data_IF_073175065431
#
_entry.id   IF_073175065431
#
_cell.length_a   1.000
_cell.length_b   1.000
_cell.length_c   1.000
_cell.angle_alpha   90.00
_cell.angle_beta   90.00
_cell.angle_gamma   90.00
#
_symmetry.space_group_name_H-M   'P 1'
#
loop_
_entity.id
_entity.type
_entity.pdbx_description
1 polymer ?
#
# COMPACT_ATOMS: atom_id res chain seq x y z
N UNK A 1 -1.37 9.52 -24.91
CA UNK A 1 -0.80 8.81 -24.98
C UNK A 1 0.86 9.81 -24.75
N UNK A 2 1.07 10.89 -25.79
CA UNK A 2 1.77 11.45 -26.19
C UNK A 2 2.78 12.35 -24.56
N UNK A 3 2.34 12.52 -23.90
CA UNK A 3 2.41 13.33 -22.25
C UNK A 3 2.46 12.35 -21.15
N UNK A 4 2.11 10.81 -21.62
CA UNK A 4 1.58 10.23 -20.30
C UNK A 4 2.50 9.23 -20.59
N UNK A 5 3.46 8.79 -19.38
CA UNK A 5 4.20 7.35 -19.49
C UNK A 5 3.40 6.36 -18.83
N UNK A 6 3.02 6.51 -17.60
CA UNK A 6 2.27 5.31 -16.80
C UNK A 6 1.35 6.15 -16.06
N UNK A 7 -0.02 4.66 -16.35
CA UNK A 7 -1.06 4.90 -16.05
C UNK A 7 -1.16 4.25 -14.51
N UNK A 8 -1.73 4.69 -13.43
CA UNK A 8 -1.89 4.15 -12.37
C UNK A 8 -3.73 4.15 -11.88
N UNK A 9 -4.48 2.67 -12.23
CA UNK A 9 -5.51 2.43 -12.03
C UNK A 9 -5.65 1.61 -10.58
N UNK A 10 -6.84 2.25 -9.65
CA UNK A 10 -7.13 1.43 -8.46
C UNK A 10 -8.38 0.49 -8.91
N UNK A 11 -8.15 -1.01 -8.95
CA UNK A 11 -8.81 -1.75 -9.00
C UNK A 11 -9.32 -3.16 -7.62
N UNK A 12 -10.17 -2.17 -7.05
CA UNK A 12 -10.51 -2.79 -5.55
C UNK A 12 -11.98 -3.51 -5.33
N UNK A 13 -12.17 -4.21 -6.60
CA UNK A 13 -13.88 -4.71 -6.97
C UNK A 13 -13.79 -6.08 -6.64
N UNK A 14 -13.89 -7.20 -6.08
CA UNK A 14 -14.18 -8.51 -6.34
C UNK A 14 -15.45 -8.75 -7.08
N UNK A 15 -16.50 -8.27 -7.06
CA UNK A 15 -17.89 -8.57 -7.63
C UNK A 15 -18.39 -7.09 -8.53
N UNK A 16 -18.94 -7.17 -9.92
CA UNK A 16 -19.67 -5.42 -10.20
C UNK A 16 -20.57 -5.25 -9.12
N UNK A 17 -21.32 -5.61 -8.27
CA UNK A 17 -22.43 -4.92 -7.47
C UNK A 17 -21.17 -4.71 -6.64
N UNK A 18 -20.20 -5.02 -5.81
CA UNK A 18 -19.51 -4.21 -5.04
C UNK A 18 -18.94 -2.65 -5.78
N UNK A 19 -18.62 -3.08 -7.05
CA UNK A 19 -17.85 -1.11 -7.71
C UNK A 19 -19.14 -0.76 -7.83
N UNK A 20 -20.59 -1.14 -7.84
CA UNK A 20 -22.06 -0.36 -8.18
C UNK A 20 -22.09 0.28 -6.70
N UNK A 21 -21.88 -0.46 -5.91
CA UNK A 21 -22.24 0.29 -4.43
C UNK A 21 -21.56 0.77 -3.54
N UNK A 22 -20.38 0.46 -3.58
CA UNK A 22 -19.20 1.07 -2.70
C UNK A 22 -18.78 2.26 -3.53
N UNK A 23 -18.23 1.88 -4.77
CA UNK A 23 -17.49 3.25 -5.51
C UNK A 23 -18.35 3.96 -5.86
N UNK A 24 -19.44 4.07 -5.62
CA UNK A 24 -20.25 5.47 -5.85
C UNK A 24 -21.05 5.68 -4.28
N UNK A 25 -20.63 5.29 -3.60
CA UNK A 25 -21.17 5.35 -2.02
C UNK A 25 -21.38 6.51 -1.43
N UNK A 26 -20.15 7.19 -1.84
CA UNK A 26 -20.19 8.79 -1.10
C UNK A 26 -20.68 10.00 -2.04
N UNK A 27 -20.98 9.41 -2.77
CA UNK A 27 -22.01 10.64 -3.99
C UNK A 27 -23.03 10.92 -3.81
N UNK A 28 -23.09 11.97 -3.41
CA UNK A 28 -24.70 12.53 -2.97
C UNK A 28 -26.18 12.48 -4.02
N UNK A 29 -25.46 12.48 -5.14
CA UNK A 29 -26.20 11.99 -6.67
C UNK A 29 -25.89 10.67 -6.68
N UNK A 30 -26.54 9.40 -7.15
CA UNK A 30 -26.01 7.70 -7.14
C UNK A 30 -26.17 8.17 -9.13
N UNK A 31 -25.21 7.81 -9.44
CA UNK A 31 -24.97 7.75 -10.83
C UNK A 31 -26.64 5.92 -11.62
N UNK A 32 -26.93 6.34 -12.74
CA UNK A 32 -28.10 4.98 -12.68
C UNK A 32 -27.40 3.64 -12.95
N UNK A 33 -27.81 2.81 -12.55
CA UNK A 33 -26.96 1.33 -12.49
C UNK A 33 -26.33 1.08 -14.20
N UNK A 34 -26.81 1.39 -14.74
CA UNK A 34 -26.62 1.26 -16.31
C UNK A 34 -25.16 1.95 -16.91
N UNK A 35 -25.29 2.98 -15.97
CA UNK A 35 -23.96 4.16 -16.22
C UNK A 35 -22.44 3.45 -15.68
N UNK A 36 -23.15 3.22 -14.36
CA UNK A 36 -22.48 2.68 -13.12
C UNK A 36 -21.29 1.37 -13.92
N UNK A 37 -22.28 0.40 -14.45
CA UNK A 37 -21.82 -1.16 -15.20
C UNK A 37 -21.08 -0.49 -16.51
N UNK A 38 -21.46 0.57 -17.89
CA UNK A 38 -20.47 1.25 -18.35
C UNK A 38 -19.18 1.81 -17.97
N UNK A 39 -19.25 2.39 -16.95
CA UNK A 39 -17.99 2.79 -16.36
C UNK A 39 -16.85 1.63 -16.02
N UNK A 40 -17.42 0.23 -15.87
CA UNK A 40 -16.79 -0.87 -15.18
C UNK A 40 -16.13 -1.31 -16.68
N UNK A 41 -17.16 -1.46 -17.26
CA UNK A 41 -16.97 -2.34 -18.91
C UNK A 41 -15.54 -1.07 -19.55
N UNK A 42 -15.73 0.42 -19.37
CA UNK A 42 -15.08 1.30 -19.77
C UNK A 42 -13.66 1.09 -19.06
N UNK A 43 -13.52 0.75 -17.96
CA UNK A 43 -12.08 0.58 -16.78
C UNK A 43 -11.46 -0.06 -18.13
N UNK A 44 -11.99 -1.51 -17.52
CA UNK A 44 -11.20 -2.41 -18.49
C UNK A 44 -10.95 -2.52 -20.18
N UNK A 45 -11.86 -2.00 -20.74
CA UNK A 45 -11.59 -1.51 -22.13
C UNK A 45 -10.25 -0.40 -22.71
N UNK A 46 -10.63 0.24 -21.65
CA UNK A 46 -9.02 1.64 -21.36
C UNK A 46 -7.95 0.98 -21.41
N UNK A 47 -8.07 0.26 -20.01
CA UNK A 47 -6.71 -0.41 -19.80
C UNK A 47 -5.97 -0.99 -20.82
N UNK A 48 -7.07 -2.05 -21.39
CA UNK A 48 -6.35 -3.08 -22.52
C UNK A 48 -6.50 -2.05 -23.36
N UNK A 49 -6.43 -1.38 -23.92
CA UNK A 49 -6.71 -0.25 -24.82
C UNK A 49 -5.03 0.14 -25.15
N UNK A 50 -5.23 0.89 -23.84
CA UNK A 50 -3.42 1.67 -23.50
C UNK A 50 -3.00 1.06 -23.69
N UNK A 51 -2.36 -0.41 -23.15
CA UNK A 51 -1.88 -1.54 -22.95
C UNK A 51 -1.43 -1.52 -23.96
N UNK A 52 -2.02 -2.20 -25.16
CA UNK A 52 -1.82 -2.61 -26.13
C UNK A 52 -1.54 -1.35 -27.29
N UNK A 53 -1.55 0.20 -26.73
CA UNK A 53 -0.23 1.00 -27.56
C UNK A 53 0.76 1.12 -26.65
N UNK A 54 1.14 0.36 -26.26
CA UNK A 54 2.24 0.86 -25.21
C UNK A 54 2.65 1.66 -24.39
N UNK A 55 1.54 1.64 -24.04
CA UNK A 55 1.61 2.68 -22.54
C UNK A 55 1.90 1.36 -21.09
N UNK A 56 2.45 1.82 -20.05
CA UNK A 56 2.91 1.21 -19.10
C UNK A 56 1.55 1.59 -18.38
N UNK A 57 0.50 0.46 -18.08
CA UNK A 57 -0.40 0.66 -16.98
C UNK A 57 0.24 -0.32 -15.54
N UNK A 58 -0.31 0.03 -14.50
CA UNK A 58 -0.38 -0.26 -13.59
C UNK A 58 -1.55 -0.25 -13.02
N UNK A 59 -2.36 -1.49 -12.43
CA UNK A 59 -3.72 -1.55 -11.56
C UNK A 59 -2.96 -1.98 -10.13
N UNK A 60 -3.72 -1.41 -8.85
CA UNK A 60 -3.61 -1.66 -7.49
C UNK A 60 -4.85 -2.01 -6.89
N UNK A 61 -4.41 -2.83 -6.20
CA UNK A 61 -5.20 -3.63 -5.41
C UNK A 61 -4.87 -3.62 -3.65
N UNK A 62 -5.86 -3.17 -3.28
CA UNK A 62 -6.04 -3.02 -1.31
C UNK A 62 -6.29 -4.49 -0.97
N UNK A 63 -5.41 -5.05 -0.08
CA UNK A 63 -5.93 -6.40 0.75
C UNK A 63 -7.09 -6.08 2.10
N UNK A 64 -7.91 -6.68 2.08
CA UNK A 64 -8.82 -6.53 2.78
C UNK A 64 -10.18 -7.09 2.69
N UNK A 65 -10.96 -7.51 3.85
CA UNK A 65 -11.99 -8.64 3.63
C UNK A 65 -12.98 -8.76 2.64
N UNK A 66 -13.14 -7.69 1.99
CA UNK A 66 -14.00 -7.53 0.78
C UNK A 66 -13.34 -8.18 -0.51
N UNK A 67 -11.87 -7.96 -0.42
CA UNK A 67 -10.95 -8.19 -1.78
C UNK A 67 -10.46 -9.58 -1.65
N UNK A 68 -9.92 -9.88 -0.66
CA UNK A 68 -9.48 -11.36 -0.36
C UNK A 68 -10.55 -12.76 -0.72
N UNK A 69 -11.57 -12.94 -0.86
CA UNK A 69 -12.52 -13.51 -1.73
C UNK A 69 -12.26 -14.09 -2.89
N UNK A 70 -11.69 -12.53 -3.52
CA UNK A 70 -12.11 -12.49 -5.17
C UNK A 70 -10.63 -12.27 -5.97
N UNK A 71 -9.59 -12.83 -4.99
CA UNK A 71 -7.92 -12.72 -5.35
C UNK A 71 -7.68 -13.00 -6.92
N UNK A 72 -8.56 -14.07 -7.16
CA UNK A 72 -8.48 -14.74 -8.71
C UNK A 72 -8.91 -14.13 -9.56
N UNK A 73 -10.07 -13.59 -9.40
CA UNK A 73 -10.71 -12.25 -10.02
C UNK A 73 -10.35 -11.21 -10.35
N UNK A 74 -9.49 -10.70 -9.75
CA UNK A 74 -9.15 -8.86 -9.43
C UNK A 74 -7.82 -9.79 -10.21
N UNK A 75 -7.08 -10.49 -10.02
CA UNK A 75 -5.62 -10.56 -10.36
C UNK A 75 -5.75 -10.73 -12.34
N UNK A 76 -6.66 -12.20 -12.37
CA UNK A 76 -7.16 -12.07 -13.50
C UNK A 76 -7.42 -11.45 -14.35
N UNK A 77 -8.44 -10.29 -14.13
CA UNK A 77 -9.19 -9.24 -14.59
C UNK A 77 -7.67 -8.42 -15.08
N UNK A 78 -6.95 -7.64 -14.17
CA UNK A 78 -5.82 -7.09 -14.22
C UNK A 78 -4.68 -7.35 -15.19
N UNK A 79 -4.43 -8.67 -14.84
CA UNK A 79 -3.55 -9.54 -16.06
C UNK A 79 -3.93 -9.83 -17.51
N UNK A 80 -5.27 -10.14 -17.59
CA UNK A 80 -6.18 -10.74 -18.98
C UNK A 80 -6.81 -10.04 -19.70
N UNK A 81 -7.75 -8.81 -18.72
CA UNK A 81 -9.06 -8.07 -19.63
C UNK A 81 -8.09 -6.91 -19.62
N UNK A 82 -7.83 -6.24 -18.52
CA UNK A 82 -6.72 -5.24 -18.55
C UNK A 82 -5.37 -4.97 -19.00
N UNK A 83 -4.71 -6.41 -19.08
CA UNK A 83 -3.28 -6.43 -19.79
C UNK A 83 -2.26 -5.51 -18.97
N UNK A 84 -2.23 -5.30 -17.79
CA UNK A 84 -1.60 -4.48 -16.68
C UNK A 84 -0.54 -4.58 -17.02
N UNK A 85 1.03 -3.95 -17.08
CA UNK A 85 2.34 -4.63 -17.06
C UNK A 85 2.42 -4.65 -15.68
N UNK A 86 1.80 -4.33 -14.47
CA UNK A 86 1.76 -4.55 -13.01
C UNK A 86 0.75 -4.79 -12.26
N UNK A 87 0.66 -5.61 -11.38
CA UNK A 87 -0.15 -5.94 -10.06
C UNK A 87 0.19 -5.37 -9.16
N UNK A 88 -0.22 -4.14 -8.56
CA UNK A 88 0.18 -3.84 -7.00
C UNK A 88 -0.73 -3.81 -6.16
N UNK A 89 0.04 -4.66 -5.13
CA UNK A 89 -0.76 -5.23 -3.79
C UNK A 89 -0.19 -4.24 -2.61
N UNK A 90 -1.61 -3.86 -1.77
CA UNK A 90 -1.34 -3.10 -0.33
C UNK A 90 -2.23 -3.64 0.48
N UNK A 91 -1.94 -3.66 2.13
CA UNK A 91 -2.62 -3.94 2.91
C UNK A 91 -3.32 -2.52 3.23
N UNK A 92 -4.87 -2.77 3.68
CA UNK A 92 -5.68 -1.53 3.80
C UNK A 92 -5.51 -1.27 4.85
N UNK A 93 -5.21 -0.34 5.14
CA UNK A 93 -5.00 0.10 7.08
C UNK A 93 -6.34 0.58 7.13
N UNK A 94 -6.73 1.24 8.52
CA UNK A 94 -8.27 1.26 8.84
C UNK A 94 -8.05 3.30 8.78
N UNK A 95 -7.96 4.16 8.27
CA UNK A 95 -8.29 5.28 8.32
C UNK A 95 -9.32 5.97 7.61
N UNK A 96 -9.29 7.38 8.09
CA UNK A 96 -10.53 8.41 7.12
C UNK A 96 -12.02 7.33 7.12
N UNK A 97 -12.63 7.24 5.98
CA UNK A 97 -13.64 6.58 5.42
C UNK A 97 -12.82 5.13 5.39
N UNK A 98 -11.94 4.45 5.25
CA UNK A 98 -11.65 3.48 5.62
C UNK A 98 -11.54 2.48 6.90
N UNK A 99 -12.11 3.63 8.02
CA UNK A 99 -12.17 3.00 9.73
C UNK A 99 -13.16 2.42 9.78
N UNK A 100 -14.12 1.92 9.18
CA UNK A 100 -15.05 0.82 9.55
C UNK A 100 -14.81 -0.20 8.98
N UNK A 101 -14.33 -0.67 8.11
CA UNK A 101 -13.81 -1.74 7.32
C UNK A 101 -12.61 -2.92 8.49
N UNK A 102 -13.07 -4.18 8.07
CA UNK A 102 -11.84 -4.67 9.23
C UNK A 102 -10.51 -4.66 8.43
N UNK A 103 -9.97 -4.72 9.18
CA UNK A 103 -8.65 -5.09 8.79
C UNK A 103 -7.95 -6.73 9.11
N UNK A 104 -7.82 -6.90 8.04
CA UNK A 104 -6.90 -8.19 8.00
C UNK A 104 -5.65 -8.34 9.02
N UNK A 105 -5.85 -9.30 9.61
CA UNK A 105 -4.99 -10.33 10.73
C UNK A 105 -3.41 -10.55 9.94
N UNK A 106 -2.66 -10.55 10.58
CA UNK A 106 -1.23 -10.62 10.01
C UNK A 106 -1.06 -11.83 9.41
N UNK A 107 -1.97 -13.08 9.61
CA UNK A 107 -1.70 -14.50 9.16
C UNK A 107 -2.73 -14.43 7.78
N UNK A 108 -4.09 -13.72 7.95
CA UNK A 108 -4.80 -13.49 6.84
C UNK A 108 -3.96 -12.92 5.73
N UNK A 109 -3.37 -11.79 6.07
CA UNK A 109 -2.62 -11.55 5.03
C UNK A 109 -1.42 -11.65 4.05
N UNK A 110 -0.92 -12.65 5.26
CA UNK A 110 0.39 -13.86 5.06
C UNK A 110 -0.25 -14.93 3.86
N UNK A 111 -1.60 -15.35 4.09
CA UNK A 111 -2.28 -16.47 3.40
C UNK A 111 -2.66 -15.91 1.68
N UNK A 112 -3.02 -14.20 1.98
CA UNK A 112 -3.83 -14.12 0.86
C UNK A 112 -2.66 -13.50 0.08
N UNK A 113 -1.38 -12.85 0.36
CA UNK A 113 -0.13 -12.79 -0.32
C UNK A 113 0.27 -14.54 -0.49
N UNK A 114 0.68 -15.49 -0.10
CA UNK A 114 1.28 -16.75 -0.53
C UNK A 114 0.05 -17.09 -2.00
N UNK A 115 -1.34 -16.88 -1.57
CA UNK A 115 -2.31 -17.25 -2.36
C UNK A 115 -2.62 -16.72 -4.01
N UNK A 116 -1.98 -15.14 -3.85
CA UNK A 116 -1.17 -14.30 -5.13
C UNK A 116 0.25 -15.32 -5.81
N UNK A 117 1.07 -15.31 -5.00
CA UNK A 117 1.97 -15.68 -5.41
C UNK A 117 2.46 -17.55 -5.88
N UNK A 118 0.73 -18.14 -5.81
CA UNK A 118 0.88 -19.41 -6.18
C UNK A 118 -0.03 -18.78 -7.42
N UNK A 119 -1.08 -18.07 -7.92
CA UNK A 119 -2.24 -18.16 -8.99
C UNK A 119 -1.09 -17.19 -9.87
N UNK A 120 -0.62 -16.08 -9.67
CA UNK A 120 -0.01 -15.15 -11.08
C UNK A 120 0.77 -15.91 -11.91
N UNK A 121 0.49 -15.41 -12.76
CA UNK A 121 1.26 -15.31 -13.92
C UNK A 121 2.78 -15.04 -13.89
N UNK A 122 3.69 -15.47 -13.74
CA UNK A 122 5.34 -15.47 -13.44
C UNK A 122 5.82 -14.63 -14.24
N UNK A 123 5.88 -14.16 -15.48
CA UNK A 123 5.88 -13.07 -16.24
C UNK A 123 5.11 -11.88 -15.87
N UNK A 124 4.23 -11.83 -15.23
CA UNK A 124 3.09 -10.44 -14.40
C UNK A 124 4.16 -10.05 -13.38
N UNK A 125 4.62 -8.83 -13.36
CA UNK A 125 5.30 -7.70 -12.40
C UNK A 125 4.50 -7.43 -11.03
N UNK A 126 4.65 -8.15 -10.54
CA UNK A 126 4.35 -8.19 -8.95
C UNK A 126 4.76 -7.04 -8.24
N UNK A 127 3.99 -6.03 -7.35
CA UNK A 127 4.83 -4.95 -6.51
C UNK A 127 4.08 -5.28 -4.74
N UNK A 128 4.42 -5.66 -4.15
CA UNK A 128 3.95 -5.63 -2.57
C UNK A 128 4.27 -4.67 -2.08
N UNK A 129 3.30 -3.25 -1.58
CA UNK A 129 4.03 -2.31 -1.06
C UNK A 129 3.23 -1.95 0.56
N UNK A 130 4.38 -1.36 1.32
CA UNK A 130 3.78 -0.83 2.45
C UNK A 130 3.39 -2.77 3.39
N UNK A 131 3.96 -3.53 3.10
CA UNK A 131 4.08 -4.61 3.93
C UNK A 131 3.88 -4.60 5.78
N UNK A 132 3.49 -5.62 6.46
CA UNK A 132 4.00 -5.06 8.19
C UNK A 132 4.69 -5.86 8.55
N UNK A 133 5.78 -6.95 7.58
CA UNK A 133 6.47 -8.11 7.94
C UNK A 133 8.11 -7.41 7.75
N UNK A 134 8.95 -8.05 8.79
CA UNK A 134 10.27 -7.34 9.10
C UNK A 134 10.96 -8.48 9.49
N UNK A 135 12.25 -8.45 8.40
CA UNK A 135 13.36 -9.36 9.00
C UNK A 135 13.83 -9.37 10.52
N UNK A 136 13.50 -8.12 11.30
CA UNK A 136 13.89 -8.39 12.69
C UNK A 136 12.87 -8.91 14.08
N UNK A 137 11.52 -9.34 12.85
CA UNK A 137 10.63 -9.67 14.14
C UNK A 137 11.37 -11.27 13.88
N UNK A 138 10.90 -11.98 15.40
CA UNK A 138 11.59 -13.45 15.37
C UNK A 138 9.84 -14.00 15.14
N UNK A 139 9.41 -14.13 14.32
CA UNK A 139 8.15 -14.80 13.24
C UNK A 139 9.25 -15.61 12.30
N UNK A 140 9.01 -16.88 12.02
CA UNK A 140 9.24 -17.97 11.36
C UNK A 140 8.62 -17.94 9.97
N UNK A 141 7.57 -17.80 10.57
CA UNK A 141 6.11 -17.62 9.24
C UNK A 141 6.30 -16.49 8.55
N UNK A 142 7.16 -14.88 8.98
CA UNK A 142 7.09 -13.93 8.36
C UNK A 142 8.43 -13.76 7.76
N UNK A 143 9.24 -14.33 8.04
CA UNK A 143 10.74 -14.76 7.89
C UNK A 143 10.71 -15.35 6.46
N UNK A 144 9.70 -17.03 6.55
CA UNK A 144 9.79 -17.60 5.16
C UNK A 144 9.03 -16.68 4.12
N UNK A 145 7.67 -16.06 4.36
CA UNK A 145 7.08 -15.05 2.94
C UNK A 145 8.01 -14.17 2.86
N UNK A 146 8.99 -13.36 3.56
CA UNK A 146 9.69 -12.40 3.31
C UNK A 146 10.77 -13.34 2.09
N UNK A 147 10.84 -14.38 2.51
CA UNK A 147 12.13 -15.22 1.61
C UNK A 147 11.39 -15.64 0.42
N UNK A 148 10.07 -15.82 0.36
CA UNK A 148 9.51 -16.57 -0.77
C UNK A 148 9.23 -15.02 -1.85
N UNK A 149 9.13 -13.99 -0.91
CA UNK A 149 8.56 -12.52 -1.87
C UNK A 149 10.30 -12.08 -2.51
N UNK A 150 11.49 -12.04 -1.82
CA UNK A 150 12.77 -11.98 -2.27
C UNK A 150 12.66 -12.79 -3.54
N UNK A 151 12.53 -14.16 -3.21
CA UNK A 151 13.52 -14.98 -4.49
C UNK A 151 12.05 -15.47 -5.91
N UNK A 152 10.91 -14.87 -5.32
CA UNK A 152 10.17 -14.86 -7.01
C UNK A 152 10.06 -13.68 -7.77
N UNK A 153 10.18 -14.47 -9.24
CA UNK A 153 10.40 -13.60 -10.10
C UNK A 153 9.69 -13.12 -10.36
N UNK A 154 9.76 -11.55 -11.01
CA UNK A 154 9.46 -10.82 -11.05
C UNK A 154 8.16 -9.96 -9.79
N UNK A 155 8.80 -10.10 -9.02
CA UNK A 155 8.37 -9.85 -7.59
C UNK A 155 9.30 -8.45 -7.17
N UNK A 156 8.42 -7.49 -6.76
CA UNK A 156 9.44 -6.34 -5.69
C UNK A 156 8.58 -6.10 -4.08
N UNK A 157 9.24 -5.76 -3.20
CA UNK A 157 8.70 -5.22 -2.12
C UNK A 157 9.13 -3.68 -2.20
N UNK A 158 8.37 -3.15 -1.58
CA UNK A 158 8.48 -1.30 -1.57
C UNK A 158 7.60 -1.15 -0.53
N UNK A 159 8.44 -0.48 0.93
CA UNK A 159 7.81 0.45 1.72
C UNK A 159 7.64 1.31 2.02
N UNK A 160 6.25 2.12 1.82
CA UNK A 160 6.25 3.75 1.65
C UNK A 160 7.00 4.22 2.90
N UNK A 161 7.92 5.29 2.64
CA UNK A 161 8.55 6.08 3.73
C UNK A 161 7.52 7.02 4.12
N UNK A 162 5.73 7.08 3.94
CA UNK A 162 4.98 8.09 4.39
C UNK A 162 4.74 7.86 6.00
N UNK A 163 5.28 9.30 6.61
CA UNK A 163 5.26 9.30 8.22
C UNK A 163 6.33 8.85 8.71
N UNK A 164 7.65 8.36 7.98
CA UNK A 164 9.05 8.04 8.47
C UNK A 164 10.20 9.04 7.58
N UNK A 165 10.27 8.93 6.50
CA UNK A 165 11.12 10.23 5.92
C UNK A 165 10.15 10.81 5.12
N UNK A 166 8.92 10.60 5.24
CA UNK A 166 8.50 12.23 4.25
C UNK A 166 7.11 12.42 4.78
N UNK A 167 7.15 13.78 4.55
CA UNK A 167 6.14 14.48 4.99
C UNK A 167 5.18 15.08 4.13
N UNK A 168 4.00 15.30 4.06
CA UNK A 168 2.73 15.57 3.19
C UNK A 168 2.75 17.30 3.24
N UNK A 169 2.43 18.14 2.04
CA UNK A 169 1.67 19.26 2.42
C UNK A 169 0.53 19.37 1.66
N UNK A 170 -0.43 19.82 2.42
CA UNK A 170 -1.79 20.07 1.71
C UNK A 170 -1.21 21.61 0.76
N UNK A 171 -1.62 21.47 -0.44
CA UNK A 171 -1.57 21.93 -1.52
C UNK A 171 -2.94 23.24 -1.44
N UNK A 172 -3.75 23.09 -0.65
CA UNK A 172 -4.55 24.43 -0.71
C UNK A 172 -4.25 25.61 0.88
N UNK A 173 -3.99 24.57 1.95
CA UNK A 173 -3.79 25.21 3.27
C UNK A 173 -1.90 25.67 3.35
N UNK A 174 -1.21 24.76 2.89
CA UNK A 174 0.11 24.85 3.20
C UNK A 174 0.97 23.99 4.34
N UNK A 175 -0.21 23.45 4.86
CA UNK A 175 -0.01 22.87 6.30
C UNK A 175 0.78 21.03 6.19
N UNK A 176 2.11 21.46 6.77
CA UNK A 176 2.84 20.14 7.07
C UNK A 176 2.08 18.98 7.55
N UNK A 177 1.73 18.01 6.85
CA UNK A 177 1.37 16.71 7.66
C UNK A 177 2.48 15.34 7.58
N UNK A 178 2.00 14.24 8.65
CA UNK A 178 2.75 13.35 8.67
C UNK A 178 2.21 12.22 8.00
N UNK A 179 1.13 12.34 7.47
CA UNK A 179 0.79 11.40 6.51
C UNK A 179 -0.99 11.81 6.36
N UNK A 180 -0.99 11.59 4.83
CA UNK A 180 -2.53 11.71 4.24
C UNK A 180 -3.51 11.31 4.78
N UNK A 181 -2.83 10.25 5.85
CA UNK A 181 -4.47 9.92 6.33
C UNK A 181 -4.59 9.51 7.84
N UNK A 182 -5.73 10.30 8.30
CA UNK A 182 -5.62 10.19 9.55
C UNK A 182 -5.81 11.53 10.25
N UNK A 183 -7.40 11.87 11.01
CA UNK A 183 -7.36 13.40 11.60
C UNK A 183 -6.70 13.68 12.49
N UNK A 184 -5.78 12.39 13.24
CA UNK A 184 -5.22 12.48 14.80
C UNK A 184 -4.22 13.31 14.75
N UNK A 185 -3.89 13.11 13.27
CA UNK A 185 -2.34 13.79 13.40
C UNK A 185 -2.01 15.30 13.03
N UNK A 186 -2.59 16.01 13.49
CA UNK A 186 -2.68 17.17 13.04
C UNK A 186 -1.46 18.11 12.12
N UNK A 187 -1.69 19.20 11.80
CA UNK A 187 -0.66 19.95 10.85
C UNK A 187 0.37 20.30 12.04
N UNK A 188 1.85 19.83 11.48
CA UNK A 188 3.36 19.91 12.41
C UNK A 188 3.25 21.26 12.20
N UNK A 189 3.44 21.91 10.86
CA UNK A 189 3.95 23.45 10.41
C UNK A 189 2.91 23.84 9.57
N UNK A 190 3.08 24.89 8.67
CA UNK A 190 2.66 25.41 7.75
C UNK A 190 3.60 26.10 6.70
N UNK A 191 4.03 25.82 5.82
CA UNK A 191 4.79 26.15 4.51
C UNK A 191 5.35 27.58 4.39
N UNK A 192 3.89 28.40 4.90
CA UNK A 192 4.43 29.66 5.09
C UNK A 192 4.87 30.37 6.02
N UNK A 193 5.11 29.77 6.80
CA UNK A 193 5.82 29.91 8.14
C UNK A 193 7.37 30.01 8.57
N UNK A 194 7.58 28.26 8.32
CA UNK A 194 8.94 27.64 8.67
C UNK A 194 9.13 26.62 6.95
N UNK A 195 10.18 26.42 7.64
CA UNK A 195 10.95 26.03 6.11
C UNK A 195 10.62 24.55 6.15
N UNK A 196 10.46 23.65 5.06
CA UNK A 196 10.41 22.36 5.41
C UNK A 196 11.73 21.85 6.05
N UNK A 197 12.67 21.83 5.87
CA UNK A 197 13.77 21.19 6.77
C UNK A 197 13.62 21.49 7.67
N UNK A 198 13.28 22.42 8.85
CA UNK A 198 13.16 22.62 10.01
C UNK A 198 11.70 22.03 10.56
N UNK A 199 10.85 21.72 9.55
CA UNK A 199 9.63 21.49 10.34
C UNK A 199 10.04 19.54 9.82
N UNK A 200 10.90 19.38 9.15
CA UNK A 200 11.20 17.63 9.23
C UNK A 200 11.95 17.35 10.36
N UNK A 201 13.13 18.24 10.83
CA UNK A 201 14.14 18.11 11.45
C UNK A 201 13.32 17.75 12.93
N UNK A 202 12.55 19.00 13.31
CA UNK A 202 11.41 18.91 14.07
C UNK A 202 10.59 17.41 14.11
N UNK A 203 10.02 16.76 13.30
CA UNK A 203 9.35 15.59 12.87
C UNK A 203 10.02 15.04 13.51
N UNK A 204 11.33 14.16 13.47
CA UNK A 204 12.18 13.65 13.85
C UNK A 204 12.24 13.37 15.14
N UNK A 205 12.42 14.59 15.78
CA UNK A 205 12.60 14.98 17.26
C UNK A 205 11.57 14.06 18.13
N UNK A 206 10.39 14.00 17.22
CA UNK A 206 8.97 13.74 18.20
C UNK A 206 9.17 12.72 18.39
N UNK A 207 8.09 11.86 19.97
CA UNK A 207 8.69 10.57 20.41
C UNK A 207 7.85 9.47 19.41
N UNK A 208 6.82 10.07 18.63
CA UNK A 208 6.35 9.24 16.86
C UNK A 208 7.15 8.67 16.29
N UNK A 209 8.18 9.91 15.84
CA UNK A 209 8.97 9.81 15.01
C UNK A 209 10.05 8.34 15.45
N UNK A 210 10.80 9.18 16.42
CA UNK A 210 12.01 8.05 17.36
C UNK A 210 11.52 6.99 17.64
N UNK A 211 10.09 6.39 18.02
CA UNK A 211 9.24 5.15 17.78
C UNK A 211 9.34 4.55 16.70
N UNK A 212 9.68 4.81 15.60
CA UNK A 212 9.60 3.87 14.30
C UNK A 212 10.69 3.82 13.67
N UNK A 213 12.11 5.18 14.32
CA UNK A 213 13.29 4.48 13.77
C UNK A 213 14.42 3.96 14.40
N UNK A 214 14.34 2.42 13.63
CA UNK A 214 15.17 1.44 13.81
C UNK A 214 16.65 1.67 14.04
N UNK A 215 17.99 1.33 14.54
CA UNK A 215 19.27 1.59 14.30
C UNK A 215 19.74 0.46 13.62
N UNK A 216 18.80 -0.16 12.79
CA UNK A 216 18.87 -1.30 11.97
C UNK A 216 19.84 -1.12 10.85
N UNK A 217 21.19 -1.92 10.90
CA UNK A 217 21.95 -1.38 9.52
C UNK A 217 21.31 -2.47 8.08
N UNK A 218 20.10 -2.71 8.06
CA UNK A 218 19.69 -3.67 7.49
C UNK A 218 19.21 -2.16 6.06
N UNK A 219 19.71 -1.87 5.38
CA UNK A 219 19.84 -1.33 4.28
C UNK A 219 19.08 -0.95 3.37
N UNK A 220 18.26 -1.72 3.38
CA UNK A 220 17.33 -1.87 2.68
C UNK A 220 15.98 -2.26 2.93
N UNK A 221 15.37 -1.93 4.59
CA UNK A 221 14.46 -2.42 5.29
C UNK A 221 14.21 -1.15 5.71
N UNK A 222 12.95 -0.27 5.53
CA UNK A 222 12.41 1.22 5.95
C UNK A 222 12.12 1.23 7.06
N UNK A 223 11.70 -0.31 7.53
CA UNK A 223 10.89 -0.32 9.11
C UNK A 223 9.74 0.01 8.75
N UNK A 224 8.90 -0.19 9.71
CA UNK A 224 7.28 0.49 9.84
C UNK A 224 6.71 2.13 9.27
N UNK A 225 6.08 2.49 8.71
CA UNK A 225 5.50 3.84 8.77
C UNK A 225 4.71 3.74 10.19
N UNK A 226 4.07 5.10 9.84
CA UNK A 226 3.22 5.37 10.56
C UNK A 226 1.78 4.17 11.13
N UNK A 227 1.34 4.47 9.63
CA UNK A 227 0.06 3.60 9.53
C UNK A 227 -0.07 2.04 10.03
N UNK A 228 0.99 1.59 9.58
CA UNK A 228 1.77 0.25 10.07
C UNK A 228 1.78 0.00 11.59
N UNK A 229 2.96 0.95 12.05
CA UNK A 229 2.91 0.87 13.41
C UNK A 229 1.81 0.88 14.46
N UNK A 230 1.24 1.83 14.22
CA UNK A 230 -0.31 2.01 15.11
C UNK A 230 -1.37 0.75 14.81
N UNK A 231 -1.21 0.41 13.44
CA UNK A 231 -2.01 -0.71 13.25
C UNK A 231 -2.01 -2.22 13.82
N UNK A 232 -0.73 -2.07 13.66
CA UNK A 232 -0.39 -4.24 14.69
C UNK A 232 0.58 -3.87 15.30
N UNK A 233 1.66 -2.95 15.77
CA UNK A 233 3.01 -2.41 16.48
C UNK A 233 2.66 -1.36 17.67
N UNK A 234 1.29 -1.35 18.06
CA UNK A 234 1.39 -0.06 18.76
C UNK A 234 2.00 0.06 19.81
N UNK A 235 2.30 -0.87 21.00
CA UNK A 235 3.32 -1.24 21.89
C UNK A 235 4.85 -0.95 21.79
N UNK A 236 4.83 -1.66 20.45
CA UNK A 236 6.29 -1.85 19.97
C UNK A 236 7.45 -0.68 19.32
N UNK A 237 8.10 -0.16 20.51
CA UNK A 237 9.84 0.92 20.11
C UNK A 237 10.39 -0.19 19.46
N UNK A 238 10.22 0.39 17.68
CA UNK A 238 11.50 -0.10 17.13
C UNK A 238 12.68 0.56 17.20
N UNK A 239 12.69 1.11 17.76
CA UNK A 239 14.35 2.26 18.42
C UNK A 239 14.50 1.18 19.51
N UNK A 240 13.92 0.62 20.87
CA UNK A 240 14.93 0.25 21.42
C UNK A 240 14.60 -1.58 21.76
N UNK A 241 13.91 -1.80 20.36
CA UNK A 241 13.83 -3.18 20.31
C UNK A 241 14.86 -3.67 20.25
N UNK A 242 15.34 -4.57 21.63
CA UNK A 242 16.72 -5.27 22.14
C UNK A 242 16.64 -6.36 20.85
N UNK A 243 15.55 -7.23 20.38
CA UNK A 243 15.40 -8.14 19.54
C UNK A 243 15.91 -7.94 18.46
N UNK A 244 15.64 -6.35 17.83
CA UNK A 244 16.16 -6.13 16.59
C UNK A 244 17.50 -5.78 16.57
N UNK A 245 18.04 -5.57 17.47
CA UNK A 245 19.49 -5.49 17.31
C UNK A 245 20.76 -7.12 17.04
N UNK A 246 19.85 -7.93 17.34
CA UNK A 246 20.20 -9.21 17.20
C UNK A 246 20.20 -9.58 15.77
N UNK A 247 19.50 -9.14 15.01
CA UNK A 247 19.43 -10.03 13.27
C UNK A 247 20.70 -10.03 12.69
N UNK A 248 21.41 -11.44 12.90
CA UNK A 248 22.48 -11.77 12.14
C UNK A 248 22.46 -11.59 10.98
N UNK A 249 23.28 -10.93 10.68
CA UNK A 249 23.18 -10.34 8.72
C UNK A 249 23.84 -11.81 8.04
N UNK A 250 23.08 -12.79 8.19
CA UNK A 250 23.35 -13.75 6.93
C UNK A 250 22.59 -13.28 5.43
N UNK A 251 22.85 -12.10 4.98
CA UNK A 251 22.95 -11.87 3.88
C UNK A 251 24.12 -12.25 2.86
N UNK A 252 23.94 -13.45 2.21
CA UNK A 252 24.56 -13.54 0.81
C UNK A 252 24.25 -12.73 -0.27
#
# INVERSE_FOLDING_TARGET
AEYIDVMHISHNWGTIQEFTDVGFGAMKKQPPLKAKLKLYEQMLDNASTLSEQGMFISAETMLNQSTVPYLDKIHREIVEDMKCSRHEVHPMYPVDFASSLNVLSLQEMKDAIRHLLEIRDPETWMLFGTLPFYPCIDDESDQALLQDLRNAHNVTMRNDPDGRNRLNVNVFTGDVIVTDFGDDNGSISNIQNDRLTDVFDQWLETSLAQSLNCHCPAFKCLGPNVLVKDTYYPNTNFRHNEKIMHVKYNMK
#
